data_IF_535786761394
#
_entry.id   IF_535786761394
#
_cell.length_a   1.000
_cell.length_b   1.000
_cell.length_c   1.000
_cell.angle_alpha   90.00
_cell.angle_beta   90.00
_cell.angle_gamma   90.00
#
_symmetry.space_group_name_H-M   'P 1'
#
loop_
_entity.id
_entity.type
_entity.pdbx_description
1 polymer ?
#
# COMPACT_ATOMS: atom_id res chain seq x y z
N UNK A 1 19.64 -15.26 20.20
CA UNK A 1 18.45 -15.45 19.15
C UNK A 1 17.33 -15.37 20.57
N UNK A 2 16.41 -14.99 19.46
CA UNK A 2 15.03 -14.70 20.84
C UNK A 2 14.23 -15.80 20.39
N UNK A 3 13.61 -16.57 21.10
CA UNK A 3 13.17 -17.89 20.91
C UNK A 3 11.58 -17.39 21.65
N UNK A 4 10.27 -18.42 20.89
CA UNK A 4 9.33 -18.58 22.01
C UNK A 4 8.93 -19.84 22.02
N UNK A 5 8.82 -20.16 23.67
CA UNK A 5 8.41 -21.60 24.33
C UNK A 5 7.02 -21.79 24.04
N UNK A 6 6.38 -22.72 23.26
CA UNK A 6 4.55 -22.67 23.49
C UNK A 6 4.74 -24.40 24.46
N UNK A 7 3.57 -24.06 25.54
CA UNK A 7 3.44 -25.38 26.24
C UNK A 7 1.69 -25.21 26.05
N UNK A 8 1.23 -26.52 25.24
CA UNK A 8 0.01 -26.55 24.87
C UNK A 8 -0.15 -27.88 25.42
N UNK A 9 -1.39 -28.59 25.30
CA UNK A 9 -2.87 -28.17 25.01
C UNK A 9 -3.32 -26.59 26.00
N UNK A 10 -3.79 -25.64 25.71
CA UNK A 10 -4.28 -24.60 26.04
C UNK A 10 -5.76 -25.05 26.48
N UNK A 11 -6.34 -24.71 27.56
CA UNK A 11 -8.08 -24.55 28.00
C UNK A 11 -8.44 -23.39 26.39
N UNK A 12 -10.08 -23.48 26.45
CA UNK A 12 -10.67 -22.42 25.62
C UNK A 12 -10.20 -21.13 26.07
N UNK A 13 -9.87 -20.28 25.11
CA UNK A 13 -9.60 -19.38 25.11
C UNK A 13 -10.51 -18.15 24.40
N UNK A 14 -10.94 -17.08 25.67
CA UNK A 14 -12.11 -16.68 25.15
C UNK A 14 -11.96 -14.97 25.63
N UNK A 15 -12.44 -14.15 24.36
CA UNK A 15 -12.72 -12.59 25.07
C UNK A 15 -12.77 -11.52 23.11
N UNK A 16 -12.49 -10.59 23.74
CA UNK A 16 -13.02 -9.30 22.75
C UNK A 16 -11.51 -9.01 22.57
N UNK A 17 -11.03 -8.70 21.04
CA UNK A 17 -9.91 -8.46 20.59
C UNK A 17 -10.25 -7.34 19.43
N UNK A 18 -9.42 -6.35 19.72
CA UNK A 18 -9.68 -4.75 18.97
C UNK A 18 -8.43 -5.13 17.86
N UNK A 19 -8.92 -4.96 16.63
CA UNK A 19 -8.18 -5.30 15.32
C UNK A 19 -7.56 -3.93 15.08
N UNK A 20 -6.22 -4.14 14.77
CA UNK A 20 -5.32 -3.09 14.82
C UNK A 20 -5.53 -2.45 13.11
N UNK A 21 -4.84 -1.52 12.42
CA UNK A 21 -5.17 -0.95 11.19
C UNK A 21 -3.87 -1.84 10.69
N UNK A 22 -4.59 -2.11 9.38
CA UNK A 22 -4.07 -2.87 8.19
C UNK A 22 -2.40 -2.72 8.13
N UNK A 23 -1.34 -3.30 8.23
CA UNK A 23 -0.55 -3.09 7.76
C UNK A 23 -0.29 -2.77 5.84
N UNK A 24 -0.57 -3.53 5.56
CA UNK A 24 -0.64 -3.96 4.18
C UNK A 24 -1.91 -2.61 3.19
N UNK A 25 -2.54 -2.14 3.76
CA UNK A 25 -3.49 -0.56 3.78
C UNK A 25 -2.67 0.67 3.89
N UNK A 26 -1.63 0.63 5.25
CA UNK A 26 -1.14 1.81 5.62
C UNK A 26 0.12 1.86 4.86
N UNK A 27 1.09 0.84 4.56
CA UNK A 27 2.15 1.34 3.63
C UNK A 27 2.01 1.93 2.36
N UNK A 28 0.73 1.35 1.57
CA UNK A 28 0.29 2.24 0.29
C UNK A 28 -0.34 3.70 0.45
N UNK A 29 -0.63 4.06 1.37
CA UNK A 29 -1.45 5.01 2.03
C UNK A 29 -0.26 6.18 2.47
N UNK A 30 0.82 5.21 3.12
CA UNK A 30 2.28 6.35 3.27
C UNK A 30 2.91 6.58 2.37
N UNK A 31 2.89 5.64 1.30
CA UNK A 31 3.53 6.36 -0.13
C UNK A 31 2.76 7.10 -1.04
N UNK A 32 1.28 6.77 -1.01
CA UNK A 32 0.31 7.93 -1.88
C UNK A 32 0.71 9.22 -1.26
N UNK A 33 1.07 9.44 0.22
CA UNK A 33 1.37 10.89 1.05
C UNK A 33 1.54 11.60 -0.26
N UNK A 34 3.15 11.38 -0.52
CA UNK A 34 3.97 11.75 -1.54
C UNK A 34 3.52 12.68 -2.85
N UNK A 35 2.31 12.35 -3.31
CA UNK A 35 1.46 12.78 -4.36
C UNK A 35 0.73 14.34 -3.47
N UNK A 36 0.86 14.46 -2.47
CA UNK A 36 0.20 15.67 -1.75
C UNK A 36 1.07 16.64 -1.40
N UNK A 37 0.68 17.75 -1.61
CA UNK A 37 1.30 19.39 -1.77
C UNK A 37 1.24 19.73 -0.43
N UNK A 38 -0.31 19.12 0.76
CA UNK A 38 -0.92 19.89 1.71
C UNK A 38 -0.20 18.21 2.60
N UNK A 39 -1.16 18.34 3.89
CA UNK A 39 -0.84 17.76 5.04
C UNK A 39 -1.41 16.29 4.52
N UNK A 40 -0.83 15.21 5.48
CA UNK A 40 -2.02 13.65 5.09
C UNK A 40 -2.17 13.35 6.58
N UNK A 41 -2.81 13.07 7.39
CA UNK A 41 -3.34 12.23 8.52
C UNK A 41 -4.25 11.18 8.35
N UNK A 42 -3.11 10.35 8.90
CA UNK A 42 -3.69 9.06 9.00
C UNK A 42 -3.95 8.54 10.40
N UNK A 43 -5.18 7.61 10.11
CA UNK A 43 -5.97 7.44 11.94
C UNK A 43 -5.46 5.90 11.75
N UNK A 44 -5.59 5.40 12.60
CA UNK A 44 -5.58 4.06 13.52
C UNK A 44 -4.26 3.56 12.52
N UNK A 45 -3.08 3.46 12.89
CA UNK A 45 -1.92 3.22 12.31
C UNK A 45 -1.79 2.19 13.11
N UNK A 46 -0.81 1.06 12.73
CA UNK A 46 -0.34 -0.27 13.07
C UNK A 46 1.05 -0.02 13.61
N UNK A 47 1.88 0.15 14.74
CA UNK A 47 3.14 0.67 15.05
C UNK A 47 3.59 -0.75 14.85
N UNK A 48 3.78 -1.26 14.00
CA UNK A 48 4.75 -2.27 13.38
C UNK A 48 6.18 -1.89 12.37
N UNK A 49 7.24 -2.70 12.44
CA UNK A 49 8.11 -2.54 12.07
C UNK A 49 8.41 -1.60 10.96
N UNK A 50 7.56 -2.30 9.34
CA UNK A 50 7.40 -2.32 8.54
C UNK A 50 7.37 -0.47 8.29
N UNK A 51 6.07 -0.45 8.99
CA UNK A 51 5.21 1.04 8.89
C UNK A 51 6.57 1.45 9.84
N UNK A 52 7.45 1.67 10.84
CA UNK A 52 8.29 2.37 10.99
C UNK A 52 9.48 2.82 10.37
N UNK A 53 9.91 1.55 9.26
CA UNK A 53 11.00 1.94 8.33
C UNK A 53 9.95 2.71 7.22
N UNK A 54 8.97 2.54 6.73
CA UNK A 54 8.33 3.35 5.76
C UNK A 54 8.47 4.77 5.88
N UNK A 55 7.85 4.85 7.72
CA UNK A 55 8.19 6.14 7.97
C UNK A 55 9.88 6.76 7.64
N UNK A 56 10.90 6.14 7.94
CA UNK A 56 12.54 6.68 7.66
C UNK A 56 12.52 6.71 6.41
N UNK A 57 12.01 5.82 5.61
CA UNK A 57 12.40 5.73 4.23
C UNK A 57 11.36 7.58 3.50
N UNK A 58 10.36 8.04 3.96
CA UNK A 58 10.10 9.12 3.75
C UNK A 58 10.55 10.04 3.89
N UNK A 59 11.02 10.15 5.41
CA UNK A 59 12.00 11.20 6.20
C UNK A 59 13.14 11.08 5.09
N UNK A 60 13.75 10.18 4.87
CA UNK A 60 14.72 10.44 3.58
C UNK A 60 14.83 10.87 2.31
N UNK A 61 12.88 10.62 2.19
CA UNK A 61 12.90 11.70 0.67
C UNK A 61 12.63 12.67 0.83
N UNK A 62 12.53 13.32 2.30
CA UNK A 62 12.14 14.81 2.60
C UNK A 62 11.04 15.06 3.45
N UNK A 63 10.34 14.10 3.11
CA UNK A 63 9.06 14.55 4.20
C UNK A 63 9.08 14.51 6.15
N UNK A 64 8.19 15.25 6.87
CA UNK A 64 8.39 15.19 7.60
C UNK A 64 7.06 14.60 8.35
N UNK A 65 7.22 13.76 9.27
CA UNK A 65 6.98 12.53 9.63
C UNK A 65 6.61 12.25 11.29
N UNK A 66 5.54 12.46 11.84
CA UNK A 66 5.22 12.63 12.96
C UNK A 66 3.97 11.32 13.15
N UNK A 67 4.29 11.13 14.70
CA UNK A 67 3.51 9.89 15.02
C UNK A 67 2.93 10.16 16.57
N UNK A 68 1.83 9.93 16.92
CA UNK A 68 1.01 10.36 18.00
C UNK A 68 0.63 8.86 18.51
N UNK A 69 1.62 8.11 19.33
CA UNK A 69 1.47 6.89 19.17
C UNK A 69 0.25 6.25 19.83
N UNK A 70 -0.09 7.28 21.57
CA UNK A 70 -1.45 6.94 21.98
C UNK A 70 -2.55 6.58 21.25
N UNK A 71 -2.75 7.98 20.34
CA UNK A 71 -3.78 8.17 19.54
C UNK A 71 -3.77 7.13 17.65
N UNK A 72 -2.90 6.48 17.75
CA UNK A 72 -2.48 5.43 17.02
C UNK A 72 -2.62 7.09 15.50
N UNK A 73 -2.15 7.86 15.28
CA UNK A 73 -2.17 8.93 14.13
C UNK A 73 -0.82 9.14 13.77
N UNK A 74 -0.88 9.12 12.44
CA UNK A 74 0.35 9.25 11.82
C UNK A 74 0.33 10.81 10.81
N UNK A 75 0.85 12.02 11.20
CA UNK A 75 0.78 13.08 10.28
C UNK A 75 2.09 13.42 9.34
N UNK A 76 1.87 13.70 7.83
CA UNK A 76 2.78 13.76 7.29
C UNK A 76 2.69 14.74 6.35
N UNK A 77 3.89 15.39 6.41
CA UNK A 77 4.07 16.64 5.61
C UNK A 77 4.63 16.82 4.44
N UNK A 78 4.65 17.29 3.08
CA UNK A 78 5.93 17.15 2.44
C UNK A 78 6.48 18.38 2.30
N UNK A 79 7.56 18.24 1.89
CA UNK A 79 8.81 19.56 0.96
C UNK A 79 8.46 20.09 -0.20
N UNK A 80 8.45 20.88 -0.41
CA UNK A 80 8.36 21.50 -1.86
C UNK A 80 8.39 20.41 -3.13
N UNK A 81 9.99 19.79 -2.42
CA UNK A 81 10.76 18.97 -3.37
C UNK A 81 11.06 17.97 -2.73
N UNK A 82 11.12 16.38 -3.24
CA UNK A 82 11.64 15.23 -2.78
C UNK A 82 13.12 15.20 -3.04
N UNK A 83 14.01 14.03 -2.61
CA UNK A 83 14.78 13.37 -3.12
C UNK A 83 14.40 12.03 -3.88
N UNK A 84 14.60 11.44 -4.87
CA UNK A 84 14.66 11.14 -6.09
C UNK A 84 14.70 9.77 -6.05
N UNK A 85 15.82 9.65 -5.05
CA UNK A 85 16.87 8.34 -4.82
C UNK A 85 16.36 7.87 -3.60
N UNK A 86 15.63 6.70 -4.27
CA UNK A 86 15.32 6.15 -2.67
C UNK A 86 16.30 4.84 -2.25
N UNK A 87 16.80 4.91 -1.03
CA UNK A 87 18.21 4.01 -0.69
C UNK A 87 17.87 2.31 -0.45
N UNK A 88 19.25 1.89 -1.00
CA UNK A 88 18.86 0.89 -1.28
C UNK A 88 18.46 0.15 0.75
N UNK A 89 19.56 0.34 1.44
CA UNK A 89 19.22 0.26 2.78
C UNK A 89 17.65 0.32 3.64
N UNK A 90 16.90 0.73 3.10
CA UNK A 90 15.89 1.01 3.70
C UNK A 90 14.62 -0.26 2.64
N UNK A 91 15.15 -0.07 1.55
CA UNK A 91 13.96 -1.12 0.81
C UNK A 91 14.66 -2.91 0.93
N UNK A 92 15.67 -2.94 1.24
CA UNK A 92 16.32 -4.08 1.43
C UNK A 92 15.66 -4.53 2.21
N UNK A 93 15.13 -4.11 3.47
CA UNK A 93 15.25 -4.55 4.27
C UNK A 93 13.22 -4.66 4.59
N UNK A 94 12.56 -3.69 3.29
CA UNK A 94 10.97 -3.51 3.46
C UNK A 94 10.47 -3.37 2.06
N UNK A 95 9.91 -4.78 1.85
CA UNK A 95 9.38 -4.62 0.00
C UNK A 95 8.40 -3.84 -0.20
N UNK A 96 7.64 -3.14 0.72
CA UNK A 96 6.59 -2.06 0.20
C UNK A 96 7.39 -1.20 0.06
N UNK A 97 8.74 -0.73 0.17
CA UNK A 97 9.44 0.80 -0.51
C UNK A 97 9.46 0.69 -1.91
N UNK A 98 8.49 -0.01 -3.23
CA UNK A 98 8.98 -0.64 -4.41
C UNK A 98 7.37 0.22 -4.36
N UNK A 99 6.40 0.90 -3.56
CA UNK A 99 5.08 1.63 -3.70
C UNK A 99 5.82 3.44 -4.18
N UNK A 100 6.72 3.42 -3.22
CA UNK A 100 7.30 5.04 -3.78
C UNK A 100 7.28 5.44 -5.14
N UNK A 101 7.92 3.92 -5.74
CA UNK A 101 8.24 4.28 -7.49
C UNK A 101 6.93 5.00 -8.29
N UNK A 102 5.92 4.51 -8.24
CA UNK A 102 4.54 4.70 -8.41
C UNK A 102 3.88 6.21 -7.76
N UNK A 103 4.18 6.99 -6.24
CA UNK A 103 3.67 8.35 -6.31
C UNK A 103 4.98 8.80 -6.55
N UNK A 104 6.70 8.71 -6.47
CA UNK A 104 7.31 9.72 -7.30
C UNK A 104 7.02 9.96 -8.39
N UNK A 105 7.05 8.35 -9.26
CA UNK A 105 6.67 8.70 -10.88
C UNK A 105 5.54 9.47 -11.27
N UNK A 106 4.35 9.87 -10.58
CA UNK A 106 3.32 10.35 -10.26
C UNK A 106 2.96 12.06 -10.24
N UNK A 107 4.00 12.03 -8.78
CA UNK A 107 4.60 13.25 -8.66
C UNK A 107 5.76 14.08 -9.32
N UNK A 108 6.35 13.61 -9.98
CA UNK A 108 7.40 13.95 -10.62
C UNK A 108 7.87 12.98 -12.18
N UNK A 109 7.32 12.80 -13.07
CA UNK A 109 7.22 12.51 -14.37
C UNK A 109 8.30 12.54 -15.14
N UNK A 110 8.58 13.78 -15.23
CA UNK A 110 10.00 14.44 -15.57
C UNK A 110 11.48 14.40 -14.98
N UNK A 111 11.64 13.94 -14.01
CA UNK A 111 12.76 13.52 -13.07
C UNK A 111 12.94 12.34 -13.44
N UNK A 112 14.81 12.09 -13.04
CA UNK A 112 15.11 10.97 -12.96
C UNK A 112 14.89 10.66 -11.64
N UNK A 113 14.08 9.28 -11.52
CA UNK A 113 13.91 8.82 -10.20
C UNK A 113 14.88 7.24 -9.72
N UNK A 114 15.11 7.02 -9.12
CA UNK A 114 16.12 5.83 -8.70
C UNK A 114 15.52 5.31 -7.71
N UNK A 115 14.85 4.09 -7.72
CA UNK A 115 14.85 2.69 -6.93
C UNK A 115 15.52 1.80 -6.78
N UNK A 116 15.88 1.53 -5.01
CA UNK A 116 16.65 0.47 -5.12
C UNK A 116 16.31 -1.36 -5.58
N UNK A 117 16.69 -2.13 -6.33
CA UNK A 117 15.54 -3.23 -6.07
C UNK A 117 15.52 -3.86 -4.78
N UNK A 118 14.19 -3.96 -4.16
CA UNK A 118 14.41 -4.52 -3.09
C UNK A 118 14.98 -5.67 -2.80
N UNK A 119 15.86 -6.45 -2.44
CA UNK A 119 15.73 -7.91 -1.63
C UNK A 119 14.49 -7.96 -0.95
N UNK A 120 14.61 -8.88 0.29
CA UNK A 120 14.21 -8.84 1.69
C UNK A 120 12.75 -9.56 1.78
N UNK A 121 12.46 -10.83 0.76
CA UNK A 121 11.46 -10.95 1.60
C UNK A 121 11.70 -12.94 1.47
N UNK A 122 11.52 -13.26 2.56
CA UNK A 122 11.75 -14.88 2.79
C UNK A 122 11.04 -15.86 2.38
N UNK A 123 10.06 -14.84 1.90
CA UNK A 123 8.59 -15.71 0.78
C UNK A 123 9.26 -15.85 -0.62
N UNK A 124 10.12 -15.66 -1.10
CA UNK A 124 11.13 -15.51 -2.47
C UNK A 124 11.03 -14.18 -2.99
N UNK A 125 11.63 -14.65 -4.51
CA UNK A 125 11.63 -13.10 -5.89
C UNK A 125 10.09 -12.68 -5.99
N UNK A 126 9.91 -11.67 -5.66
CA UNK A 126 8.71 -10.73 -6.65
C UNK A 126 8.96 -10.22 -7.77
N UNK A 127 8.31 -10.37 -9.28
CA UNK A 127 9.05 -10.32 -10.27
C UNK A 127 8.22 -8.37 -10.18
N UNK A 128 9.00 -7.24 -10.22
CA UNK A 128 8.52 -5.62 -10.61
C UNK A 128 8.18 -5.50 -11.92
N UNK A 129 8.52 -6.54 -12.81
CA UNK A 129 8.37 -6.17 -14.52
C UNK A 129 6.95 -5.91 -14.62
N UNK A 130 6.16 -6.05 -14.33
CA UNK A 130 4.58 -5.62 -14.89
C UNK A 130 4.68 -4.34 -13.46
N UNK A 131 5.15 -3.97 -12.61
CA UNK A 131 5.13 -2.65 -12.46
C UNK A 131 5.75 -1.71 -13.73
N UNK A 132 6.67 -2.09 -14.14
CA UNK A 132 7.72 -1.55 -15.10
C UNK A 132 6.87 -1.41 -16.77
N UNK A 133 6.75 -2.68 -16.64
CA UNK A 133 5.74 -2.14 -17.99
C UNK A 133 4.41 -1.64 -18.01
N UNK A 134 3.47 -1.53 -16.86
CA UNK A 134 2.48 -0.41 -16.65
C UNK A 134 3.03 0.97 -16.40
N UNK A 135 3.99 1.06 -16.01
CA UNK A 135 5.14 2.60 -16.33
C UNK A 135 5.14 2.84 -17.80
N UNK A 136 5.45 2.26 -18.45
CA UNK A 136 5.67 1.83 -20.20
C UNK A 136 4.75 2.36 -20.54
N UNK A 137 3.69 1.66 -20.23
CA UNK A 137 2.13 1.93 -20.51
C UNK A 137 1.69 3.54 -20.44
N UNK A 138 2.07 4.00 -18.92
CA UNK A 138 1.62 5.80 -19.37
C UNK A 138 2.86 6.64 -20.12
N UNK A 139 3.78 5.80 -21.07
CA UNK A 139 5.11 6.50 -21.60
C UNK A 139 6.18 7.20 -20.56
N UNK A 140 6.71 6.12 -19.55
CA UNK A 140 7.87 6.33 -18.77
C UNK A 140 8.38 5.31 -19.19
N UNK A 141 9.95 5.89 -19.62
CA UNK A 141 11.43 4.90 -19.89
C UNK A 141 11.64 4.56 -18.39
N UNK A 142 12.87 3.30 -18.60
CA UNK A 142 13.39 2.45 -16.99
C UNK A 142 14.22 1.96 -17.96
N UNK A 143 15.69 2.13 -17.13
CA UNK A 143 16.85 1.26 -17.03
C UNK A 143 17.01 0.72 -15.39
N UNK A 144 17.37 -0.39 -15.55
CA UNK A 144 18.14 -1.13 -14.30
C UNK A 144 20.36 -0.76 -15.11
N UNK A 145 20.95 0.20 -13.27
CA UNK A 145 21.72 -0.01 -13.37
C UNK A 145 21.69 0.23 -12.00
N UNK A 146 23.43 -0.73 -11.68
CA UNK A 146 24.00 -0.36 -10.39
C UNK A 146 22.78 -0.80 -9.29
N UNK A 147 21.78 -2.08 -9.77
CA UNK A 147 20.83 -2.08 -8.80
C UNK A 147 19.93 -1.47 -8.44
N UNK A 148 19.94 -0.16 -9.33
CA UNK A 148 18.40 0.26 -8.97
C UNK A 148 18.09 0.49 -10.50
N UNK A 149 16.11 0.51 -10.44
CA UNK A 149 15.24 0.91 -11.32
C UNK A 149 15.57 2.54 -11.16
N UNK A 150 16.17 2.99 -12.69
CA UNK A 150 16.10 4.75 -12.63
C UNK A 150 14.78 4.40 -13.94
N UNK A 151 14.16 5.52 -13.35
CA UNK A 151 12.73 5.77 -14.04
C UNK A 151 12.20 7.08 -14.51
N UNK A 152 11.77 7.42 -15.67
CA UNK A 152 11.49 8.51 -15.67
C UNK A 152 10.18 8.73 -17.21
N UNK A 153 9.29 9.64 -17.42
CA UNK A 153 9.14 10.43 -18.56
C UNK A 153 9.27 11.39 -19.13
N UNK A 154 10.15 11.53 -20.13
CA UNK A 154 10.84 13.11 -21.12
C UNK A 154 9.55 14.03 -21.26
N UNK A 155 8.08 13.44 -21.34
CA UNK A 155 6.85 14.02 -22.31
C UNK A 155 5.99 14.40 -20.59
N UNK A 156 6.41 13.61 -19.73
CA UNK A 156 5.30 13.76 -18.99
C UNK A 156 4.37 12.32 -19.21
N UNK A 157 3.43 11.80 -17.97
CA UNK A 157 2.36 10.52 -18.41
C UNK A 157 1.30 11.21 -18.94
N UNK A 158 1.55 9.98 -19.96
CA UNK A 158 -0.35 9.95 -20.63
C UNK A 158 -1.16 8.96 -20.21
N UNK A 159 -2.48 9.23 -20.47
CA UNK A 159 -3.35 8.11 -19.91
C UNK A 159 -3.59 7.54 -21.50
N UNK A 160 -3.70 5.68 -20.81
CA UNK A 160 -3.73 4.37 -22.02
C UNK A 160 -4.56 3.41 -21.74
N UNK A 161 -4.41 2.95 -22.12
CA UNK A 161 -4.56 1.39 -20.99
C UNK A 161 -3.72 0.42 -21.26
N UNK A 162 -3.77 -0.47 -20.15
CA UNK A 162 -3.25 -1.26 -19.41
C UNK A 162 -3.80 -2.07 -18.44
N UNK A 163 -3.55 -3.99 -19.17
CA UNK A 163 -3.95 -5.41 -18.60
C UNK A 163 -2.56 -5.91 -18.06
N UNK A 164 -2.59 -6.19 -16.64
CA UNK A 164 -2.06 -6.72 -15.68
C UNK A 164 -2.24 -8.21 -16.54
N UNK A 165 -1.11 -8.16 -16.78
CA UNK A 165 -0.96 -10.23 -17.13
C UNK A 165 -1.45 -11.49 -15.79
N UNK A 166 -1.04 -10.87 -14.38
CA UNK A 166 -1.42 -11.32 -13.34
C UNK A 166 -1.94 -10.72 -12.28
N UNK A 167 -2.84 -10.70 -11.59
CA UNK A 167 -3.69 -10.36 -10.84
C UNK A 167 -2.17 -9.84 -9.62
N UNK A 168 -2.04 -8.39 -9.02
CA UNK A 168 -0.98 -8.13 -8.36
C UNK A 168 -1.51 -6.60 -7.24
N UNK A 169 -1.28 -6.98 -6.41
CA UNK A 169 -1.96 -6.04 -5.23
C UNK A 169 -0.89 -4.45 -5.47
N UNK A 170 0.48 -5.33 -4.78
CA UNK A 170 1.18 -3.47 -5.10
C UNK A 170 1.34 -2.93 -6.56
N UNK A 171 1.28 -3.56 -7.69
CA UNK A 171 1.49 -3.73 -9.19
C UNK A 171 0.24 -2.33 -9.47
N UNK A 172 -1.03 -2.60 -8.88
CA UNK A 172 -1.92 -1.78 -8.90
C UNK A 172 -2.16 -0.75 -8.09
N UNK A 173 -1.36 -0.96 -6.78
CA UNK A 173 -1.55 0.35 -6.28
C UNK A 173 -0.24 1.29 -6.83
N UNK A 174 0.45 1.19 -7.28
CA UNK A 174 1.55 1.77 -8.16
C UNK A 174 1.26 2.61 -9.13
N UNK A 175 0.51 1.59 -9.97
CA UNK A 175 -0.32 2.14 -10.94
C UNK A 175 -1.30 3.19 -11.16
N UNK A 176 -1.87 3.39 -9.94
CA UNK A 176 -3.02 3.76 -9.15
C UNK A 176 -2.44 5.11 -8.71
N UNK A 177 -1.35 5.10 -7.77
CA UNK A 177 -0.68 6.25 -7.53
C UNK A 177 0.19 7.01 -9.06
N UNK A 178 0.81 6.96 -9.35
CA UNK A 178 1.20 7.05 -10.66
C UNK A 178 0.54 7.62 -11.84
N UNK A 179 -0.78 7.59 -11.80
CA UNK A 179 -2.00 7.88 -12.68
C UNK A 179 -2.55 9.21 -12.26
N UNK A 180 -2.74 9.39 -11.26
CA UNK A 180 -3.17 10.53 -10.31
C UNK A 180 -3.69 11.60 -11.22
N UNK A 181 -2.20 11.82 -11.78
CA UNK A 181 -2.14 13.37 -12.10
C UNK A 181 -1.70 13.23 -13.48
N UNK A 182 -1.94 11.95 -14.32
CA UNK A 182 -2.07 11.74 -15.76
C UNK A 182 -2.70 12.81 -16.84
N UNK A 183 -2.04 12.95 -18.03
CA UNK A 183 -2.24 13.90 -18.92
C UNK A 183 -3.90 12.55 -19.41
N UNK A 184 -5.06 12.93 -19.55
CA UNK A 184 -6.63 12.37 -19.82
C UNK A 184 -6.90 11.37 -19.00
N UNK A 185 -6.76 10.12 -19.54
CA UNK A 185 -7.97 8.87 -18.92
C UNK A 185 -6.87 7.68 -19.02
N UNK A 186 -6.30 7.32 -17.94
CA UNK A 186 -5.64 6.05 -17.90
C UNK A 186 -6.87 5.01 -17.10
N UNK A 187 -6.54 3.44 -18.03
CA UNK A 187 -7.68 2.47 -17.50
C UNK A 187 -6.64 0.73 -17.52
N UNK A 188 -7.26 0.97 -16.29
CA UNK A 188 -6.44 -0.36 -15.76
C UNK A 188 -7.02 -1.62 -15.75
N UNK A 189 -6.94 -2.58 -16.26
CA UNK A 189 -7.63 -3.55 -16.18
C UNK A 189 -6.90 -5.02 -15.56
N UNK A 190 -7.76 -6.29 -14.84
CA UNK A 190 -7.42 -7.62 -14.35
C UNK A 190 -6.83 -6.77 -12.87
N UNK A 191 -6.99 -5.96 -11.91
CA UNK A 191 -6.63 -4.94 -11.25
C UNK A 191 -6.97 -6.11 -9.97
N UNK A 192 -5.98 -5.88 -8.95
CA UNK A 192 -6.64 -6.51 -7.54
C UNK A 192 -7.72 -5.89 -6.79
N UNK A 193 -8.73 -6.64 -6.07
CA UNK A 193 -9.76 -6.78 -5.36
C UNK A 193 -9.75 -6.09 -4.12
N UNK A 194 -8.22 -6.66 -3.78
CA UNK A 194 -7.85 -6.69 -2.22
C UNK A 194 -8.36 -5.16 -1.42
N UNK A 195 -9.20 -5.50 0.04
CA UNK A 195 -9.70 -4.14 0.89
C UNK A 195 -8.54 -3.39 0.38
N UNK A 196 -7.16 -3.74 0.85
CA UNK A 196 -6.02 -2.57 0.75
C UNK A 196 -6.27 -1.70 -0.09
N UNK A 197 -6.19 -2.18 -1.25
CA UNK A 197 -6.53 -1.36 -2.82
C UNK A 197 -7.40 -0.49 -3.03
N UNK A 198 -8.57 -1.15 -2.16
CA UNK A 198 -10.25 0.04 -2.30
C UNK A 198 -9.94 0.49 -1.26
N UNK A 199 -9.25 0.80 -0.13
CA UNK A 199 -8.88 1.87 0.89
C UNK A 199 -8.14 2.77 -0.19
N UNK A 200 -6.60 2.56 -0.66
CA UNK A 200 -6.56 3.50 -1.28
C UNK A 200 -7.10 4.06 -2.50
N UNK A 201 -8.07 2.90 -3.67
CA UNK A 201 -8.83 4.49 -4.03
C UNK A 201 -9.77 5.03 -3.34
N UNK A 202 -10.09 4.76 -2.11
CA UNK A 202 -11.18 5.52 -1.02
C UNK A 202 -10.60 6.90 -0.73
N UNK A 203 -9.22 6.25 -0.36
CA UNK A 203 -8.07 8.03 0.29
C UNK A 203 -8.12 8.76 -0.60
N UNK A 204 -7.75 8.20 -1.92
CA UNK A 204 -7.22 9.37 -3.62
C UNK A 204 -8.32 10.07 -3.50
N UNK A 205 -9.43 9.19 -3.26
CA UNK A 205 -10.89 9.72 -4.25
C UNK A 205 -11.69 10.99 -3.21
N UNK A 206 -11.25 10.72 -1.89
CA UNK A 206 -11.74 11.25 -1.00
C UNK A 206 -10.73 12.57 -0.32
N UNK A 207 -9.87 12.70 -1.17
CA UNK A 207 -8.64 13.62 -1.61
C UNK A 207 -8.69 14.11 -3.03
N UNK A 208 -9.72 13.83 -3.81
CA UNK A 208 -9.75 15.02 -4.96
C UNK A 208 -9.60 13.97 -6.45
N UNK A 209 -9.15 12.77 -6.43
CA UNK A 209 -8.74 11.93 -7.08
C UNK A 209 -10.29 11.76 -7.84
N UNK A 210 -9.75 11.10 -9.50
CA UNK A 210 -10.85 10.62 -10.48
C UNK A 210 -10.77 9.39 -10.54
N UNK A 211 -10.72 8.51 -9.66
CA UNK A 211 -11.11 7.11 -9.88
C UNK A 211 -12.53 6.42 -9.75
N UNK A 212 -12.96 5.12 -10.91
CA UNK A 212 -14.01 4.63 -10.80
C UNK A 212 -13.79 3.38 -11.26
N UNK A 213 -14.40 2.40 -10.74
CA UNK A 213 -14.98 1.35 -11.73
C UNK A 213 -15.47 1.40 -12.56
N UNK A 214 -15.03 0.44 -13.65
CA UNK A 214 -15.64 0.85 -15.11
C UNK A 214 -15.58 -0.63 -15.27
N UNK A 215 -15.86 -1.77 -14.64
CA UNK A 215 -16.11 -3.38 -14.49
C UNK A 215 -15.61 -3.78 -13.04
N UNK A 216 -15.92 -5.15 -13.02
CA UNK A 216 -15.06 -6.56 -11.91
C UNK A 216 -14.31 -6.07 -11.32
N UNK A 217 -12.80 -5.72 -12.82
CA UNK A 217 -11.81 -5.75 -11.93
C UNK A 217 -11.32 -4.78 -13.48
N UNK A 218 -11.72 -3.99 -13.54
CA UNK A 218 -11.19 -2.49 -14.34
C UNK A 218 -11.34 -1.33 -13.54
N UNK A 219 -10.97 -0.46 -14.11
CA UNK A 219 -10.71 1.19 -13.01
C UNK A 219 -10.83 2.50 -14.51
N UNK A 220 -10.50 3.14 -14.32
CA UNK A 220 -10.64 4.23 -15.29
C UNK A 220 -10.60 5.56 -14.14
N UNK A 221 -8.88 6.08 -14.59
CA UNK A 221 -8.32 7.29 -13.85
C UNK A 221 -8.23 8.71 -14.35
N UNK A 222 -8.88 9.35 -14.40
CA UNK A 222 -9.03 11.00 -14.97
C UNK A 222 -8.07 11.46 -14.43
N UNK A 223 -6.70 12.14 -14.96
CA UNK A 223 -5.66 12.89 -14.46
C UNK A 223 -6.47 14.01 -13.67
N UNK A 224 -5.87 14.48 -12.67
CA UNK A 224 -6.34 15.95 -11.58
C UNK A 224 -5.26 16.37 -11.90
N UNK A 225 -5.24 17.65 -11.33
CA UNK A 225 -3.73 18.99 -11.15
C UNK A 225 -3.65 18.65 -9.96
N UNK A 226 -4.19 18.85 -8.73
CA UNK A 226 -3.74 18.26 -7.68
C UNK A 226 -4.54 17.62 -6.71
N UNK A 227 -4.48 16.94 -5.65
CA UNK A 227 -4.85 16.39 -4.61
C UNK A 227 -4.92 17.56 -3.51
N UNK A 228 -6.37 17.49 -2.68
CA UNK A 228 -6.12 18.29 -1.91
C UNK A 228 -5.66 17.40 -0.21
N UNK A 229 -5.82 18.30 0.90
CA UNK A 229 -5.03 17.77 2.21
C UNK A 229 -5.67 16.10 2.74
N UNK A 230 -5.22 15.33 2.76
CA UNK A 230 -5.47 13.99 2.88
C UNK A 230 -5.78 13.80 4.54
N UNK A 231 -7.18 13.35 4.99
CA UNK A 231 -7.40 12.33 5.98
C UNK A 231 -8.38 11.32 5.87
N UNK A 232 -7.68 10.32 6.96
CA UNK A 232 -8.19 8.77 6.57
C UNK A 232 -7.47 7.94 7.51
N UNK A 233 -8.68 7.29 8.10
CA UNK A 233 -8.98 6.14 8.73
C UNK A 233 -8.33 4.75 7.98
N UNK A 234 -7.11 4.27 8.36
CA UNK A 234 -6.57 3.22 7.70
C UNK A 234 -8.01 1.78 8.17
N UNK A 235 -8.42 0.73 7.67
CA UNK A 235 -9.15 0.06 7.47
C UNK A 235 -8.41 -1.05 8.97
N UNK A 236 -9.32 -2.23 9.66
CA UNK A 236 -8.90 -2.89 10.20
C UNK A 236 -7.83 -3.79 9.73
N UNK A 237 -7.24 -4.69 10.02
CA UNK A 237 -6.94 -5.64 9.50
C UNK A 237 -7.25 -7.17 9.45
N UNK A 238 -7.44 -7.41 8.04
CA UNK A 238 -7.91 -8.63 8.06
C UNK A 238 -7.40 -10.16 8.09
N UNK A 239 -6.29 -9.29 8.26
CA UNK A 239 -5.36 -10.92 8.07
C UNK A 239 -4.78 -11.47 9.98
N UNK A 240 -5.27 -10.03 10.83
CA UNK A 240 -4.82 -9.71 12.12
C UNK A 240 -6.38 -10.74 12.63
N UNK A 241 -7.12 -10.06 12.01
CA UNK A 241 -8.36 -10.69 12.76
C UNK A 241 -8.61 -11.92 12.56
N UNK A 242 -8.39 -12.85 11.31
CA UNK A 242 -8.46 -14.18 10.78
C UNK A 242 -7.42 -14.89 11.75
N UNK A 243 -6.73 -14.45 12.16
CA UNK A 243 -5.55 -15.36 13.07
C UNK A 243 -6.39 -15.67 14.04
N UNK A 244 -6.83 -14.51 15.18
CA UNK A 244 -7.63 -14.39 16.02
C UNK A 244 -8.92 -15.40 16.35
N UNK A 245 -9.91 -15.25 14.87
CA UNK A 245 -10.47 -16.29 14.94
C UNK A 245 -10.43 -17.96 14.96
N UNK A 246 -9.16 -18.31 14.02
CA UNK A 246 -8.50 -19.09 13.97
C UNK A 246 -8.09 -19.54 15.42
N UNK A 247 -7.38 -18.89 16.24
CA UNK A 247 -7.20 -19.04 17.81
C UNK A 247 -8.47 -19.43 18.77
N UNK A 248 -9.98 -18.59 18.45
CA UNK A 248 -10.59 -18.99 18.91
C UNK A 248 -11.19 -20.82 18.54
N UNK A 249 -11.27 -20.81 17.14
CA UNK A 249 -11.80 -22.36 16.59
C UNK A 249 -10.85 -23.43 16.84
N UNK A 250 -9.25 -23.23 17.14
CA UNK A 250 -8.52 -24.44 17.31
C UNK A 250 -8.82 -24.99 18.84
N UNK A 251 -8.77 -24.08 20.11
CA UNK A 251 -9.31 -23.86 21.45
C UNK A 251 -10.64 -24.05 21.68
N UNK A 252 -11.60 -24.45 20.78
CA UNK A 252 -13.11 -24.46 20.64
C UNK A 252 -13.21 -23.13 21.89
N UNK A 253 -12.89 -22.28 22.00
CA UNK A 253 -13.21 -21.07 22.54
C UNK A 253 -13.81 -19.63 21.69
N UNK A 254 -14.46 -18.62 22.60
CA UNK A 254 -15.09 -17.74 22.26
C UNK A 254 -14.55 -16.85 21.73
N UNK A 255 -14.12 -15.78 20.78
CA UNK A 255 -13.36 -15.25 20.14
C UNK A 255 -13.98 -13.68 19.55
N UNK A 256 -14.47 -13.15 20.00
CA UNK A 256 -14.87 -11.56 19.26
C UNK A 256 -14.26 -10.37 18.82
N UNK A 257 -14.01 -10.33 17.43
CA UNK A 257 -13.16 -9.59 16.76
C UNK A 257 -14.08 -8.15 16.13
N UNK A 258 -12.97 -6.84 17.07
CA UNK A 258 -13.88 -5.77 16.98
C UNK A 258 -13.19 -4.87 16.32
N UNK A 259 -13.49 -3.85 15.26
CA UNK A 259 -12.77 -2.76 14.85
C UNK A 259 -12.24 -3.10 13.18
N UNK A 260 -13.22 -4.52 12.71
CA UNK A 260 -12.84 -5.03 10.99
C UNK A 260 -14.38 -4.89 11.00
N UNK A 261 -14.36 -4.36 9.40
CA UNK A 261 -15.55 -4.99 8.68
C UNK A 261 -15.41 -6.33 7.92
N UNK A 262 -16.81 -6.98 8.55
CA UNK A 262 -16.72 -8.27 8.53
C UNK A 262 -16.66 -8.89 6.95
N UNK A 263 -17.17 -7.48 5.92
CA UNK A 263 -17.31 -8.09 4.01
C UNK A 263 -15.67 -8.61 4.33
N UNK A 264 -14.91 -7.78 4.75
CA UNK A 264 -13.09 -8.35 4.45
C UNK A 264 -13.05 -9.67 4.77
N UNK A 265 -13.85 -10.51 5.50
CA UNK A 265 -13.37 -11.82 6.14
C UNK A 265 -14.28 -13.10 5.05
N UNK A 266 -14.70 -12.09 4.12
CA UNK A 266 -16.08 -13.15 3.84
C UNK A 266 -15.17 -14.38 3.12
N UNK A 267 -14.76 -14.89 2.67
CA UNK A 267 -13.90 -15.87 2.24
C UNK A 267 -13.22 -16.70 3.42
N UNK A 268 -12.80 -16.00 4.11
CA UNK A 268 -12.07 -16.91 5.66
C UNK A 268 -13.35 -17.33 6.48
N UNK A 269 -14.35 -16.84 6.60
CA UNK A 269 -15.02 -16.94 7.25
C UNK A 269 -16.59 -18.19 6.40
N UNK A 270 -16.46 -18.22 5.50
CA UNK A 270 -16.77 -19.44 4.70
C UNK A 270 -15.88 -20.81 5.43
N UNK A 271 -14.72 -20.41 4.97
CA UNK A 271 -13.97 -21.42 5.03
C UNK A 271 -14.15 -22.10 6.52
N UNK A 272 -14.13 -21.26 7.73
CA UNK A 272 -14.85 -21.67 9.20
C UNK A 272 -15.63 -22.05 8.92
N UNK A 273 -17.03 -21.48 8.33
CA UNK A 273 -18.16 -22.19 8.53
C UNK A 273 -18.35 -23.86 7.54
N UNK A 274 -17.41 -24.03 7.14
CA UNK A 274 -17.25 -25.64 6.20
C UNK A 274 -16.53 -26.33 7.26
N UNK A 275 -15.69 -25.99 8.21
CA UNK A 275 -14.51 -26.96 8.86
C UNK A 275 -15.55 -27.07 10.74
N UNK A 276 -16.67 -26.64 10.45
CA UNK A 276 -17.40 -26.73 11.87
C UNK A 276 -17.46 -25.03 12.52
#
# INVERSE_FOLDING_TARGET
MKRFIITGPSKAINGIVNISGAKNSCLPLMAASILFKKEVILRNVPLVQDVLTMKDLLISLGSKVKILEKKKIMIITNKKDHKLTVPYNLVSTMRAGVLTMGSLLGRYPKKNIRVAQGGGCALGIRDTSWHLEGFKSLGAEHVLEKGYVKISSKNGLVGKSYKFPKITVTGTSNLIMSSVFVRGSHVLKNISLEPEVTDLIKFLNNSGANIKFIGKRSLRIKGVKELLSGNHKIIGDRIEAFSYLCVGAITKGSIKVVNINPKFLHSELKILKKIG
#
